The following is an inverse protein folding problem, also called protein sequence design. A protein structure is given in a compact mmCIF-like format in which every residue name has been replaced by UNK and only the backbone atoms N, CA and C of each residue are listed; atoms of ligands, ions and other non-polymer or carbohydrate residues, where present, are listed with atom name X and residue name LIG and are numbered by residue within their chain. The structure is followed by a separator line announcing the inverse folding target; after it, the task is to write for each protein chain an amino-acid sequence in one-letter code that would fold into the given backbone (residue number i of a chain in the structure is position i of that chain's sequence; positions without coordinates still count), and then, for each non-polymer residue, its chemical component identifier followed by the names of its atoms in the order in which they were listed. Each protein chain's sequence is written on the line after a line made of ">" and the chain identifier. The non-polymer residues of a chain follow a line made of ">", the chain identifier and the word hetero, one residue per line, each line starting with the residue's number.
data_IF_637582169853
#
_entry.id   IF_637582169853
#
_cell.length_a   1.000
_cell.length_b   1.000
_cell.length_c   1.000
_cell.angle_alpha   90.00
_cell.angle_beta   90.00
_cell.angle_gamma   90.00
#
_symmetry.space_group_name_H-M   'P 1'
#
loop_
_entity.id
_entity.type
_entity.pdbx_description
1 polymer ?
#
# COMPACT_ATOMS: atom_id res chain seq x y z
N UNK A 1 12.38 -10.86 12.48
CA UNK A 1 11.63 -11.64 12.07
C UNK A 1 11.45 -12.64 10.58
N UNK A 2 11.44 -13.88 10.23
CA UNK A 2 11.70 -14.61 9.23
C UNK A 2 10.25 -14.30 8.93
N UNK A 3 9.82 -13.68 6.97
CA UNK A 3 8.34 -14.19 7.02
C UNK A 3 7.89 -15.36 6.56
N UNK A 4 7.25 -16.20 7.33
CA UNK A 4 6.78 -17.29 6.75
C UNK A 4 5.77 -17.51 6.34
N UNK A 5 4.85 -16.62 5.65
CA UNK A 5 3.77 -16.64 5.21
C UNK A 5 3.68 -16.04 3.84
N UNK A 6 4.82 -14.99 3.13
CA UNK A 6 5.07 -14.62 1.87
C UNK A 6 6.57 -14.91 1.09
N UNK A 7 6.63 -14.83 0.18
CA UNK A 7 7.86 -15.42 -0.42
C UNK A 7 8.69 -13.80 -0.64
N UNK A 8 8.18 -12.62 -0.38
CA UNK A 8 8.60 -11.43 -0.59
C UNK A 8 7.57 -10.41 0.32
N UNK A 9 8.45 -9.43 0.84
CA UNK A 9 7.93 -8.30 1.38
C UNK A 9 6.96 -7.24 0.39
N UNK A 10 7.88 -7.16 -1.31
CA UNK A 10 6.59 -7.19 -1.90
C UNK A 10 5.44 -7.64 -1.99
N UNK A 11 5.54 -9.20 -2.33
CA UNK A 11 4.24 -9.52 -2.80
C UNK A 11 3.45 -9.41 -1.75
N UNK A 12 4.00 -9.02 -0.16
CA UNK A 12 3.17 -9.05 0.99
C UNK A 12 2.63 -7.74 0.39
N UNK A 13 3.23 -6.95 0.49
CA UNK A 13 2.33 -5.57 0.35
C UNK A 13 1.29 -5.25 -1.19
N UNK A 14 1.56 -6.13 -2.14
CA UNK A 14 0.62 -6.37 -3.23
C UNK A 14 -0.30 -7.41 -2.45
N UNK A 15 -0.85 -8.43 -2.18
CA UNK A 15 -0.89 -8.88 -1.54
C UNK A 15 -2.25 -7.95 -0.10
N UNK A 16 -2.05 -7.02 0.39
CA UNK A 16 -2.24 -5.98 1.47
C UNK A 16 -3.06 -4.98 0.10
N UNK A 17 -2.78 -4.63 -0.32
CA UNK A 17 -3.28 -3.70 -1.93
C UNK A 17 -4.21 -4.15 -2.43
N UNK A 18 -4.46 -5.69 -2.77
CA UNK A 18 -5.36 -6.39 -4.00
C UNK A 18 -6.55 -7.40 -3.36
N UNK A 19 -5.78 -7.90 -2.44
CA UNK A 19 -6.94 -9.13 -1.29
C UNK A 19 -7.66 -8.38 -0.71
N UNK A 20 -7.22 -7.72 0.12
CA UNK A 20 -7.78 -6.64 1.35
C UNK A 20 -8.67 -5.75 1.21
N UNK A 21 -9.32 -4.98 2.48
CA UNK A 21 -10.49 -3.98 1.90
C UNK A 21 -10.89 -3.64 3.67
N UNK A 22 -11.16 -2.65 3.50
CA UNK A 22 -11.53 -2.07 4.62
C UNK A 22 -10.55 -2.06 5.92
N UNK A 23 -10.82 -2.20 6.89
CA UNK A 23 -10.14 -2.16 8.05
C UNK A 23 -8.93 -3.20 8.34
N UNK A 24 -9.17 -4.01 7.45
CA UNK A 24 -7.94 -5.28 7.43
C UNK A 24 -6.94 -4.63 6.48
N UNK A 25 -7.30 -3.88 5.17
CA UNK A 25 -6.39 -3.88 4.64
C UNK A 25 -5.65 -2.56 5.27
N UNK A 26 -6.22 -1.55 5.85
CA UNK A 26 -5.81 -0.44 6.61
C UNK A 26 -4.63 -0.81 7.28
N UNK A 27 -4.96 -1.89 8.87
CA UNK A 27 -4.41 -2.51 9.64
C UNK A 27 -3.26 -3.23 8.38
N UNK A 28 -3.57 -3.89 8.01
CA UNK A 28 -1.76 -5.23 7.25
C UNK A 28 -0.71 -4.03 6.51
N UNK A 29 -1.41 -2.57 6.29
CA UNK A 29 -0.33 -1.64 4.98
C UNK A 29 -0.35 -0.44 6.14
N UNK A 30 -0.73 -0.66 7.47
CA UNK A 30 0.06 0.60 8.42
C UNK A 30 -0.55 2.01 8.39
N UNK A 31 -2.12 1.45 8.16
CA UNK A 31 -2.83 2.93 7.26
C UNK A 31 -3.49 3.31 8.89
N UNK A 32 -2.70 4.48 9.95
CA UNK A 32 -3.34 4.91 10.52
C UNK A 32 -4.08 6.08 10.61
N UNK A 33 -4.79 7.07 11.26
CA UNK A 33 -5.77 8.08 11.25
C UNK A 33 -4.87 9.15 11.06
N UNK A 34 -3.72 9.09 11.23
CA UNK A 34 -2.73 10.52 10.84
C UNK A 34 -2.62 10.70 9.49
N UNK A 35 -2.56 9.59 8.72
CA UNK A 35 -2.74 9.55 7.28
C UNK A 35 -3.38 10.56 6.39
N UNK A 36 -5.13 10.47 7.08
CA UNK A 36 -5.93 11.25 6.55
C UNK A 36 -5.88 12.64 7.11
N UNK A 37 -5.51 12.81 8.15
CA UNK A 37 -4.71 14.78 8.90
C UNK A 37 -4.03 14.96 8.30
N UNK A 38 -2.94 14.16 7.82
CA UNK A 38 -1.22 15.01 7.57
C UNK A 38 -1.43 14.16 5.88
N UNK A 39 -1.24 15.75 4.86
CA UNK A 39 -0.71 15.33 3.67
C UNK A 39 0.31 15.20 3.86
N UNK A 40 1.43 15.28 4.42
CA UNK A 40 2.67 15.05 4.36
C UNK A 40 2.95 13.61 4.42
N UNK A 41 2.41 12.95 5.39
CA UNK A 41 2.46 11.78 5.95
C UNK A 41 1.65 10.76 4.70
N UNK A 42 0.39 11.45 4.38
CA UNK A 42 -0.01 10.48 3.51
C UNK A 42 1.04 10.50 2.53
N UNK A 43 1.87 11.15 1.40
CA UNK A 43 2.54 11.72 1.05
C UNK A 43 3.62 10.34 0.91
N UNK A 44 4.65 10.77 2.29
CA UNK A 44 5.49 9.42 2.24
C UNK A 44 4.93 8.38 2.34
N UNK A 45 3.80 7.88 2.90
CA UNK A 45 3.33 6.35 2.67
C UNK A 45 3.09 6.30 1.56
N UNK A 46 2.21 6.92 0.89
CA UNK A 46 2.38 6.25 -0.73
C UNK A 46 3.63 6.41 -1.68
N UNK A 47 4.52 7.51 -1.32
CA UNK A 47 5.54 7.26 -1.79
C UNK A 47 6.67 6.38 -1.54
N UNK A 48 6.61 5.59 -0.65
CA UNK A 48 7.38 4.76 -0.06
C UNK A 48 6.49 3.25 -0.32
N UNK A 49 5.56 2.91 0.12
CA UNK A 49 4.92 1.74 -0.86
C UNK A 49 5.17 1.81 -2.30
N UNK A 50 4.78 2.92 -3.12
CA UNK A 50 5.23 2.39 -4.33
C UNK A 50 6.40 2.52 -4.98
N UNK A 51 7.62 3.03 -4.21
CA UNK A 51 9.02 2.28 -4.06
C UNK A 51 9.25 1.33 -4.05
N UNK A 52 8.51 0.43 -3.13
CA UNK A 52 8.19 -0.79 -2.72
C UNK A 52 8.36 -2.10 -3.51
N UNK A 53 7.63 -1.38 -4.65
CA UNK A 53 6.48 -2.20 -5.52
C UNK A 53 6.59 -1.86 -7.26
N UNK A 54 7.14 -0.90 -7.31
CA UNK A 54 6.92 -0.33 -8.55
C UNK A 54 7.96 -1.04 -9.66
N UNK A 55 8.86 -1.15 -9.33
CA UNK A 55 9.68 -2.45 -10.05
C UNK A 55 9.50 -4.02 -9.85
N UNK A 56 8.41 -4.30 -9.31
CA UNK A 56 7.72 -6.25 -9.11
C UNK A 56 7.55 -6.52 -10.25
N UNK A 57 8.46 -7.62 -10.27
CA UNK A 57 7.99 -8.66 -11.39
C UNK A 57 6.55 -9.42 -10.73
N UNK A 58 6.13 -9.07 -9.39
CA UNK A 58 4.94 -9.77 -9.02
C UNK A 58 3.83 -9.44 -10.76
N UNK A 59 2.69 -10.25 -10.76
CA UNK A 59 1.61 -10.21 -11.84
C UNK A 59 0.51 -9.25 -11.77
N UNK A 60 0.23 -9.07 -10.57
CA UNK A 60 -0.30 -8.44 -9.84
C UNK A 60 -0.45 -6.85 -9.36
N UNK A 61 1.04 -6.41 -9.48
CA UNK A 61 1.43 -5.06 -9.78
C UNK A 61 0.78 -4.03 -9.97
N UNK A 62 0.21 -4.29 -11.48
CA UNK A 62 -0.39 -2.76 -11.71
C UNK A 62 -1.74 -2.52 -11.14
N UNK A 63 -2.42 -3.96 -11.11
CA UNK A 63 -3.54 -3.64 -10.18
C UNK A 63 -3.26 -2.73 -8.77
N UNK A 64 -2.40 -3.58 -8.15
CA UNK A 64 -1.58 -3.37 -6.36
C UNK A 64 -1.43 -1.20 -6.96
N UNK A 65 -0.94 -0.71 -8.07
CA UNK A 65 -0.42 0.31 -8.01
C UNK A 65 -1.76 1.00 -8.23
N UNK A 66 -2.34 0.52 -8.62
CA UNK A 66 -3.85 1.46 -9.64
C UNK A 66 -4.75 1.41 -7.71
N UNK A 67 -5.04 0.82 -6.96
CA UNK A 67 -5.39 0.59 -5.31
C UNK A 67 -4.89 1.13 -4.70
N UNK A 68 -3.49 1.21 -4.69
CA UNK A 68 -2.68 2.11 -3.82
C UNK A 68 -3.16 3.30 -4.06
N UNK A 69 -2.97 4.38 -5.45
CA UNK A 69 -3.45 5.35 -6.09
C UNK A 69 -4.88 6.09 -5.56
N UNK A 70 -6.13 4.77 -5.88
CA UNK A 70 -7.58 4.85 -4.71
C UNK A 70 -6.98 5.21 -3.61
N UNK A 71 -6.34 4.30 -2.83
CA UNK A 71 -6.39 4.82 -1.27
C UNK A 71 -5.85 5.91 -1.15
N UNK A 72 -4.46 6.38 -1.49
CA UNK A 72 -3.80 8.08 -1.40
C UNK A 72 -4.78 9.24 -1.46
N UNK A 73 -5.79 8.95 -3.10
CA UNK A 73 -6.88 9.40 -3.22
C UNK A 73 -7.95 10.02 -1.62
N UNK A 74 -7.92 8.45 -1.06
CA UNK A 74 -8.94 8.77 -0.45
C UNK A 74 -7.99 9.49 0.95
N UNK A 75 -7.10 9.81 1.07
CA UNK A 75 -6.44 10.41 2.22
C UNK A 75 -6.48 11.53 1.60
N UNK A 76 -6.72 12.33 0.50
CA UNK A 76 -6.91 13.77 -0.16
C UNK A 76 -5.80 14.01 -0.59
N UNK A 77 -4.84 13.00 -1.55
CA UNK A 77 -3.59 13.32 -2.34
C UNK A 77 -3.85 13.61 -3.86
N UNK A 78 -3.34 13.95 -4.23
CA UNK A 78 -3.02 14.39 -5.64
C UNK A 78 -2.03 13.61 -6.43
N UNK A 79 -2.43 12.87 -7.75
CA UNK A 79 -1.71 12.01 -8.53
C UNK A 79 -1.10 12.83 -9.54
#
# INVERSE_FOLDING_TARGET
>A
MENLYFISEEAKIIFGLVELTGKAQMDFLGIAEIHYFSKERAKSWHQEIKGMIENSKHPNVKIAMENLNKIYKGMGGKI
#
